data_IF_777794776306
#
_entry.id   IF_777794776306
#
_cell.length_a   1.000
_cell.length_b   1.000
_cell.length_c   1.000
_cell.angle_alpha   90.00
_cell.angle_beta   90.00
_cell.angle_gamma   90.00
#
_symmetry.space_group_name_H-M   'P 1'
#
loop_
_entity.id
_entity.type
_entity.pdbx_description
1 polymer ?
#
# COMPACT_ATOMS: atom_id res chain seq x y z
N UNK A 1 38.50 -27.44 4.16
CA UNK A 1 36.93 -27.26 3.90
C UNK A 1 36.73 -26.57 5.41
N UNK A 2 36.55 -25.61 5.97
CA UNK A 2 35.99 -25.28 7.05
C UNK A 2 34.42 -25.36 6.79
N UNK A 3 34.00 -26.41 7.11
CA UNK A 3 32.29 -26.53 7.64
C UNK A 3 31.75 -25.25 8.75
N UNK A 4 31.75 -24.12 8.44
CA UNK A 4 31.06 -23.08 9.73
C UNK A 4 29.56 -23.99 9.86
N UNK A 5 29.56 -24.17 10.70
CA UNK A 5 28.16 -24.78 11.10
C UNK A 5 27.12 -23.16 11.54
N UNK A 6 26.51 -22.71 10.07
CA UNK A 6 25.54 -22.14 10.09
C UNK A 6 24.03 -22.48 11.43
N UNK A 7 24.53 -22.10 12.83
CA UNK A 7 23.62 -21.44 13.71
C UNK A 7 22.12 -21.50 13.10
N UNK A 8 21.56 -21.81 12.13
CA UNK A 8 20.28 -21.24 12.41
C UNK A 8 19.71 -20.71 13.47
N UNK A 9 19.62 -19.51 13.33
CA UNK A 9 18.83 -18.76 14.69
C UNK A 9 17.40 -18.56 14.11
N UNK A 10 17.02 -18.98 15.20
CA UNK A 10 14.96 -19.38 15.06
C UNK A 10 14.03 -18.30 16.55
N UNK A 11 12.85 -17.79 15.76
CA UNK A 11 12.16 -17.03 16.95
C UNK A 11 11.12 -17.50 16.48
N UNK A 12 9.74 -16.62 17.90
CA UNK A 12 8.55 -17.44 17.58
C UNK A 12 7.76 -15.79 17.51
N UNK A 13 6.73 -15.63 16.57
CA UNK A 13 5.69 -14.86 16.96
C UNK A 13 4.08 -15.03 16.26
N UNK A 14 3.16 -14.61 17.50
CA UNK A 14 1.99 -14.70 17.23
C UNK A 14 1.15 -14.88 15.85
N UNK A 15 2.22 -13.17 15.26
CA UNK A 15 2.05 -12.88 13.85
C UNK A 15 3.03 -12.23 12.64
N UNK A 16 3.66 -13.06 12.00
CA UNK A 16 4.07 -11.80 11.01
C UNK A 16 3.70 -11.12 9.95
N UNK A 17 4.12 -9.41 9.76
CA UNK A 17 3.61 -8.81 8.81
C UNK A 17 4.94 -8.49 7.69
N UNK A 18 4.47 -8.95 6.39
CA UNK A 18 5.42 -8.87 5.38
C UNK A 18 5.73 -7.55 4.55
N UNK A 19 6.29 -6.58 4.64
CA UNK A 19 5.98 -5.40 4.43
C UNK A 19 5.71 -4.06 5.29
N UNK A 20 6.85 -3.05 4.80
CA UNK A 20 5.93 -1.81 6.05
C UNK A 20 5.25 -0.43 4.97
N UNK A 21 4.59 -0.62 3.99
CA UNK A 21 3.89 -0.05 3.57
C UNK A 21 2.47 0.13 4.14
N UNK A 22 1.30 1.29 3.69
CA UNK A 22 -0.06 1.50 4.35
C UNK A 22 -0.25 0.09 4.58
N UNK A 23 -0.36 -0.78 3.75
CA UNK A 23 -1.48 -2.22 4.45
C UNK A 23 -0.62 -2.61 5.48
N UNK A 24 0.69 -3.03 5.50
CA UNK A 24 1.00 -3.68 6.21
C UNK A 24 1.37 -3.09 7.76
N UNK A 25 1.36 -1.66 7.88
CA UNK A 25 1.58 -0.57 8.71
C UNK A 25 0.22 -0.73 9.80
N UNK A 26 -0.97 -0.53 8.95
CA UNK A 26 -2.33 -0.48 9.39
C UNK A 26 -2.51 -1.93 10.39
N UNK A 27 -2.27 -3.14 9.28
CA UNK A 27 -2.34 -4.25 9.67
C UNK A 27 -2.07 -4.32 11.19
N UNK A 28 -0.85 -4.50 11.47
CA UNK A 28 -0.04 -4.26 12.44
C UNK A 28 -0.72 -3.47 13.92
N UNK A 29 -1.20 -2.77 13.68
CA UNK A 29 -2.15 -1.58 14.74
C UNK A 29 -3.21 -2.38 14.69
N UNK A 30 -3.71 -2.14 13.84
CA UNK A 30 -5.18 -2.93 13.79
C UNK A 30 -5.26 -4.72 14.53
N UNK A 31 -4.53 -5.30 14.24
CA UNK A 31 -4.40 -6.79 14.77
C UNK A 31 -3.98 -6.61 16.49
N UNK A 32 -2.67 -5.86 16.29
CA UNK A 32 -2.51 -5.46 18.29
C UNK A 32 -3.33 -4.99 19.13
N UNK A 33 -4.14 -4.18 18.44
CA UNK A 33 -5.39 -3.53 19.11
C UNK A 33 -6.52 -4.70 19.74
N UNK A 34 -6.71 -5.68 18.63
CA UNK A 34 -8.07 -6.39 18.59
C UNK A 34 -7.89 -8.28 19.01
N UNK A 35 -6.09 -8.46 18.74
CA UNK A 35 -6.00 -10.23 18.96
C UNK A 35 -4.71 -9.80 20.22
N UNK A 36 -5.08 -10.53 21.15
CA UNK A 36 -3.84 -11.17 22.03
C UNK A 36 -2.75 -11.95 21.28
N UNK A 37 -1.79 -11.02 21.43
CA UNK A 37 -0.26 -11.66 20.80
C UNK A 37 0.28 -12.35 22.19
N UNK A 38 0.48 -13.43 22.94
CA UNK A 38 1.31 -14.23 23.90
C UNK A 38 3.04 -13.81 23.43
N UNK A 39 3.49 -13.92 21.96
CA UNK A 39 4.76 -13.80 21.49
C UNK A 39 5.10 -12.56 20.69
N UNK A 40 4.02 -11.51 20.74
CA UNK A 40 3.88 -10.05 19.99
C UNK A 40 3.71 -10.17 18.80
N UNK A 41 4.16 -9.34 17.90
CA UNK A 41 3.89 -8.87 16.42
C UNK A 41 5.08 -9.20 15.80
N UNK A 42 5.51 -9.29 15.23
CA UNK A 42 6.95 -8.90 13.75
C UNK A 42 6.56 -8.11 12.18
N UNK A 43 6.94 -6.87 12.54
CA UNK A 43 6.82 -6.22 10.97
C UNK A 43 8.43 -6.52 10.42
N UNK A 44 8.38 -6.85 9.02
CA UNK A 44 9.58 -7.01 8.28
C UNK A 44 9.76 -6.55 7.25
N UNK A 45 10.17 -5.65 7.12
CA UNK A 45 10.73 -4.63 5.95
C UNK A 45 11.94 -4.85 5.06
N UNK A 46 12.19 -4.79 3.98
CA UNK A 46 13.63 -5.02 3.21
C UNK A 46 14.20 -3.96 2.81
N UNK A 47 13.64 -2.54 3.32
CA UNK A 47 14.39 -1.70 3.31
C UNK A 47 14.00 -0.74 5.01
N UNK A 48 14.58 0.79 5.16
CA UNK A 48 13.36 1.53 6.04
C UNK A 48 12.88 1.11 6.06
N UNK A 49 11.93 1.44 7.96
CA UNK A 49 10.55 1.58 8.07
C UNK A 49 9.77 3.12 7.15
N UNK A 50 8.68 2.49 6.64
CA UNK A 50 8.26 3.92 5.41
C UNK A 50 8.96 3.98 4.24
N UNK A 51 9.46 3.08 3.84
CA UNK A 51 10.30 3.41 2.73
C UNK A 51 9.30 2.03 1.71
N UNK A 52 8.01 3.05 1.13
CA UNK A 52 7.16 1.55 0.39
C UNK A 52 6.69 2.90 -0.90
N UNK A 53 5.95 2.21 -2.11
CA UNK A 53 5.21 2.74 -2.64
C UNK A 53 4.24 3.77 -2.07
N UNK A 54 3.46 3.69 -1.22
CA UNK A 54 2.55 4.29 -0.45
C UNK A 54 2.43 5.69 0.08
N UNK A 55 4.31 6.03 0.28
CA UNK A 55 5.20 6.64 0.45
C UNK A 55 4.81 8.47 -0.63
N UNK A 56 4.88 7.44 -1.86
CA UNK A 56 5.11 8.62 -2.79
C UNK A 56 3.61 8.29 -3.44
N UNK A 57 2.61 8.03 -2.55
CA UNK A 57 1.49 7.75 -3.42
C UNK A 57 1.18 9.78 -3.39
N UNK A 58 1.08 10.67 -4.36
CA UNK A 58 0.19 11.79 -4.32
C UNK A 58 -1.12 11.90 -4.71
N UNK A 59 -1.95 10.53 -4.59
CA UNK A 59 -3.46 11.14 -5.17
C UNK A 59 -4.08 10.98 -3.54
N UNK A 60 -5.18 11.00 -3.58
CA UNK A 60 -6.36 11.06 -1.84
C UNK A 60 -6.73 10.19 -1.77
N UNK A 61 -7.39 9.78 -0.40
CA UNK A 61 -7.55 8.18 -0.16
C UNK A 61 -9.28 8.56 -0.20
N UNK A 62 -9.83 7.74 -1.25
CA UNK A 62 -11.56 8.07 -0.76
C UNK A 62 -12.26 7.48 0.67
N UNK A 63 -13.12 8.20 1.08
CA UNK A 63 -13.64 8.20 1.98
C UNK A 63 -15.57 8.54 1.55
N UNK A 64 -15.91 7.90 2.11
CA UNK A 64 -17.69 7.63 1.54
C UNK A 64 -18.10 7.90 3.16
N UNK A 65 -17.98 9.16 3.35
CA UNK A 65 -17.74 9.88 5.00
C UNK A 65 -19.38 10.46 5.23
N UNK A 66 -20.29 9.85 6.69
CA UNK A 66 -21.10 10.48 7.28
C UNK A 66 -21.41 11.90 6.83
N UNK A 67 -20.84 12.55 7.36
CA UNK A 67 -20.35 14.10 7.36
C UNK A 67 -20.50 14.70 5.96
N UNK A 68 -20.38 13.97 5.12
CA UNK A 68 -20.13 14.41 3.87
C UNK A 68 -22.18 14.08 3.07
N UNK A 69 -23.05 14.84 3.06
CA UNK A 69 -24.60 14.72 3.03
C UNK A 69 -24.39 14.34 1.12
N UNK A 70 -23.56 14.80 0.81
CA UNK A 70 -23.81 14.75 -1.25
C UNK A 70 -23.14 13.48 -1.61
N UNK A 71 -22.61 12.25 -0.64
CA UNK A 71 -22.69 11.14 -0.81
C UNK A 71 -23.13 9.88 -0.49
N UNK A 72 -22.99 9.24 -0.92
CA UNK A 72 -23.68 7.34 -0.54
C UNK A 72 -22.22 6.54 -1.03
N UNK A 73 -22.65 5.36 0.13
CA UNK A 73 -21.97 4.09 -0.07
C UNK A 73 -22.67 3.19 -1.75
N UNK A 74 -23.58 3.59 -2.23
CA UNK A 74 -24.59 3.44 -3.12
C UNK A 74 -23.89 4.10 -4.28
N UNK A 75 -23.31 5.44 -4.13
CA UNK A 75 -22.67 5.88 -5.44
C UNK A 75 -21.75 5.58 -5.74
N UNK A 76 -20.78 5.81 -4.23
CA UNK A 76 -19.41 4.70 -4.56
C UNK A 76 -19.48 3.66 -5.15
N UNK A 77 -20.54 2.73 -4.98
CA UNK A 77 -20.38 1.40 -5.40
C UNK A 77 -20.53 1.31 -6.72
N UNK A 78 -21.52 2.04 -7.30
CA UNK A 78 -21.59 2.34 -8.93
C UNK A 78 -20.51 2.94 -9.35
N UNK A 79 -19.98 4.18 -8.96
CA UNK A 79 -19.09 4.57 -9.78
C UNK A 79 -17.80 3.76 -9.90
N UNK A 80 -17.74 2.49 -8.73
CA UNK A 80 -16.54 1.58 -9.03
C UNK A 80 -16.77 0.53 -10.18
N UNK A 81 -17.92 0.33 -9.56
CA UNK A 81 -18.41 -1.43 -10.96
C UNK A 81 -18.01 -0.10 -12.45
N UNK A 82 -18.96 0.88 -12.64
CA UNK A 82 -18.86 1.16 -14.08
C UNK A 82 -17.37 1.13 -14.43
N UNK A 83 -15.92 1.57 -13.74
CA UNK A 83 -15.03 2.32 -13.81
C UNK A 83 -13.84 0.62 -14.20
N UNK A 84 -14.70 -0.11 -13.62
CA UNK A 84 -14.37 -1.51 -13.78
C UNK A 84 -14.64 -2.38 -14.52
N UNK A 85 -15.41 -1.83 -15.49
CA UNK A 85 -15.69 -1.75 -16.78
C UNK A 85 -15.97 -3.49 -16.76
N UNK A 86 -16.86 -4.01 -15.47
CA UNK A 86 -16.99 -5.53 -15.53
C UNK A 86 -16.29 -6.20 -15.10
N UNK A 87 -14.61 -6.20 -14.76
CA UNK A 87 -13.68 -6.99 -14.10
C UNK A 87 -13.94 -6.99 -12.44
N UNK A 88 -15.03 -5.69 -12.31
CA UNK A 88 -14.74 -5.65 -10.22
C UNK A 88 -15.80 -6.78 -9.93
N UNK A 89 -15.57 -7.64 -8.90
CA UNK A 89 -16.31 -8.13 -7.98
C UNK A 89 -17.00 -7.24 -7.14
N UNK A 90 -18.52 -7.39 -7.41
CA UNK A 90 -19.32 -6.63 -6.44
C UNK A 90 -19.37 -6.88 -5.23
N UNK A 91 -19.41 -7.59 -4.60
CA UNK A 91 -19.23 -8.32 -3.10
C UNK A 91 -17.94 -7.24 -2.51
N UNK A 92 -16.74 -7.66 -3.42
CA UNK A 92 -16.02 -6.63 -2.75
C UNK A 92 -15.62 -5.36 -2.49
N UNK A 93 -16.05 -5.21 -4.04
CA UNK A 93 -16.52 -3.53 -3.86
C UNK A 93 -17.11 -2.67 -3.07
N UNK A 94 -18.51 -3.46 -2.44
CA UNK A 94 -19.45 -3.09 -1.29
C UNK A 94 -19.04 -3.12 -0.07
N UNK A 95 -18.23 -4.65 0.23
CA UNK A 95 -17.40 -4.43 1.25
C UNK A 95 -16.29 -3.56 1.35
N UNK A 96 -16.14 -3.01 0.90
CA UNK A 96 -14.73 -1.87 0.65
C UNK A 96 -15.40 -0.81 0.76
N UNK A 97 -16.38 -0.14 -0.11
CA UNK A 97 -17.49 0.93 -0.11
C UNK A 97 -18.17 1.20 1.43
N UNK A 98 -18.49 0.24 1.61
CA UNK A 98 -19.05 -0.11 3.36
C UNK A 98 -18.04 0.15 4.39
N UNK A 99 -16.84 -0.11 4.21
CA UNK A 99 -15.87 0.50 5.27
C UNK A 99 -15.02 1.56 5.96
N UNK A 100 -15.40 1.93 4.51
CA UNK A 100 -14.37 3.19 4.04
C UNK A 100 -14.36 4.09 4.97
N UNK A 101 -15.71 4.67 5.58
CA UNK A 101 -15.92 5.27 6.97
C UNK A 101 -14.94 5.45 8.11
N UNK A 102 -15.20 3.93 8.50
CA UNK A 102 -14.20 3.12 10.01
C UNK A 102 -13.02 3.74 9.26
N UNK A 103 -12.34 2.99 8.27
CA UNK A 103 -10.84 3.03 8.05
C UNK A 103 -10.45 4.79 7.77
N UNK A 104 -10.95 5.72 7.67
CA UNK A 104 -10.63 6.81 7.61
C UNK A 104 -10.51 7.38 9.24
N UNK A 105 -11.78 7.10 10.16
CA UNK A 105 -11.56 7.18 11.04
C UNK A 105 -10.51 6.99 12.36
N UNK A 106 -10.14 5.35 11.93
CA UNK A 106 -9.00 4.80 12.13
C UNK A 106 -7.71 5.40 11.79
N UNK A 107 -7.38 6.00 10.74
CA UNK A 107 -6.16 7.08 9.88
C UNK A 107 -6.74 8.18 11.16
N UNK A 108 -7.15 8.64 11.61
CA UNK A 108 -7.75 10.10 12.27
C UNK A 108 -6.93 9.72 13.73
N UNK A 109 -7.56 8.50 14.13
CA UNK A 109 -7.18 8.32 15.57
C UNK A 109 -5.50 7.61 15.50
N UNK A 110 -4.90 7.15 14.78
CA UNK A 110 -3.38 6.89 14.49
C UNK A 110 -2.62 8.55 14.32
N UNK A 111 -3.28 9.38 13.93
CA UNK A 111 -2.74 10.98 13.97
C UNK A 111 -2.76 11.29 12.48
N UNK A 112 -3.22 10.45 11.58
CA UNK A 112 -3.42 11.24 10.38
C UNK A 112 -4.19 12.46 10.24
N UNK A 113 -3.41 13.40 9.60
CA UNK A 113 -3.80 14.64 9.63
C UNK A 113 -4.36 14.91 8.02
N UNK A 114 -6.01 14.98 8.14
CA UNK A 114 -6.50 15.58 6.50
C UNK A 114 -6.71 17.10 6.36
N UNK A 115 -6.74 17.23 5.30
CA UNK A 115 -6.73 18.20 5.24
C UNK A 115 -8.31 18.96 5.90
N UNK A 116 -8.24 20.44 6.22
CA UNK A 116 -9.61 20.66 6.19
C UNK A 116 -10.01 22.54 6.47
N UNK A 117 -11.01 22.74 5.92
CA UNK A 117 -11.36 23.88 5.70
C UNK A 117 -11.36 24.65 6.79
N UNK A 118 -11.62 26.45 6.28
CA UNK A 118 -11.80 26.99 7.95
C UNK A 118 -12.39 27.00 8.97
N UNK A 119 -13.74 26.10 8.51
CA UNK A 119 -14.40 25.84 9.89
C UNK A 119 -13.78 24.41 10.42
N UNK A 120 -13.22 23.80 10.13
CA UNK A 120 -12.18 22.67 10.53
C UNK A 120 -13.08 21.44 10.10
N UNK A 121 -13.92 21.33 9.04
CA UNK A 121 -14.18 20.45 8.69
C UNK A 121 -13.26 19.75 7.61
N UNK A 122 -13.90 18.49 7.23
CA UNK A 122 -12.87 17.59 6.23
C UNK A 122 -13.22 18.07 5.10
N UNK A 123 -12.00 18.59 3.93
CA UNK A 123 -11.90 18.94 3.11
C UNK A 123 -12.38 17.35 1.92
N UNK A 124 -13.47 17.67 0.77
CA UNK A 124 -13.22 16.58 -0.08
C UNK A 124 -13.25 17.18 -1.51
N UNK A 125 -12.36 16.18 -2.19
CA UNK A 125 -11.92 16.92 -3.26
C UNK A 125 -12.44 15.98 -4.73
N UNK A 126 -12.22 16.14 -5.92
CA UNK A 126 -12.59 14.97 -6.96
C UNK A 126 -11.89 14.72 -7.66
N UNK A 127 -11.66 13.50 -7.97
CA UNK A 127 -10.96 12.69 -8.99
C UNK A 127 -11.49 11.75 -10.19
N UNK A 128 -11.04 11.73 -11.12
CA UNK A 128 -11.72 10.71 -12.50
C UNK A 128 -12.21 10.01 -11.78
N UNK A 129 -13.49 9.39 -12.94
CA UNK A 129 -14.65 8.40 -12.46
C UNK A 129 -15.23 8.74 -11.20
N UNK A 130 -14.94 9.28 -10.41
CA UNK A 130 -15.87 9.40 -9.18
C UNK A 130 -16.72 10.82 -9.36
N UNK A 131 -18.31 10.59 -9.41
CA UNK A 131 -19.60 11.20 -9.46
C UNK A 131 -19.71 12.15 -8.73
N UNK A 132 -18.99 11.96 -7.27
CA UNK A 132 -19.34 13.01 -6.20
C UNK A 132 -17.95 13.41 -5.35
N UNK A 133 -17.71 14.36 -5.12
CA UNK A 133 -16.35 14.81 -4.20
C UNK A 133 -16.32 13.73 -2.86
N UNK A 134 -15.26 13.04 -2.82
CA UNK A 134 -15.28 12.07 -1.86
C UNK A 134 -13.70 11.48 -1.32
N UNK A 135 -12.71 12.15 -1.47
CA UNK A 135 -11.34 12.03 -2.03
C UNK A 135 -10.99 12.84 -0.71
N UNK A 136 -10.15 12.50 -0.02
CA UNK A 136 -9.45 13.04 1.61
C UNK A 136 -8.09 13.14 0.93
N UNK A 137 -7.58 14.53 1.29
CA UNK A 137 -6.01 14.84 1.00
C UNK A 137 -5.87 15.00 2.41
N UNK A 138 -3.92 14.68 1.98
CA UNK A 138 -3.17 15.33 4.15
C UNK A 138 -2.04 15.61 2.75
N UNK A 139 -2.17 17.23 3.59
CA UNK A 139 -0.67 17.72 3.18
C UNK A 139 -0.96 18.06 1.74
N UNK A 140 -1.72 18.48 0.85
CA UNK A 140 -1.73 18.81 -0.39
C UNK A 140 -1.65 17.36 -1.56
N UNK A 141 -0.63 17.27 -1.91
CA UNK A 141 -0.10 15.87 -3.26
C UNK A 141 0.97 14.96 -2.27
N UNK A 142 1.11 15.45 -1.15
CA UNK A 142 1.21 14.51 -0.06
C UNK A 142 0.63 13.11 1.05
N UNK A 143 -0.30 12.99 0.33
CA UNK A 143 -1.22 12.19 0.91
C UNK A 143 -0.39 10.78 1.47
N UNK A 144 0.28 10.11 0.42
CA UNK A 144 0.74 8.91 1.04
C UNK A 144 1.77 8.76 2.30
N UNK A 145 2.92 9.70 2.27
CA UNK A 145 4.05 10.17 2.91
C UNK A 145 3.09 10.57 4.26
N UNK A 146 1.94 11.54 4.19
CA UNK A 146 1.93 12.05 5.71
C UNK A 146 0.81 10.78 6.08
N UNK A 147 -0.04 10.18 5.80
CA UNK A 147 -0.38 8.46 6.16
C UNK A 147 0.49 7.94 7.44
N UNK A 148 1.53 7.55 6.02
CA UNK A 148 2.75 6.48 6.28
C UNK A 148 3.44 7.10 7.47
N UNK A 149 4.19 8.61 7.74
CA UNK A 149 4.70 8.66 8.68
C UNK A 149 3.68 8.64 10.14
N UNK A 150 2.62 8.73 9.94
CA UNK A 150 1.59 8.94 11.24
C UNK A 150 1.43 7.58 11.63
N UNK A 151 1.15 6.66 10.98
CA UNK A 151 1.53 5.08 11.03
C UNK A 151 2.88 4.60 11.52
N UNK A 152 3.68 5.18 10.74
CA UNK A 152 5.71 4.36 11.20
C UNK A 152 5.55 4.67 12.97
N UNK A 153 5.22 6.17 13.14
CA UNK A 153 5.00 6.62 14.41
C UNK A 153 4.28 5.88 15.49
N UNK A 154 3.12 5.43 15.26
CA UNK A 154 2.34 4.30 15.91
C UNK A 154 2.98 3.13 16.10
N UNK A 155 3.31 2.64 14.85
CA UNK A 155 4.86 1.46 14.84
C UNK A 155 5.20 1.19 15.58
N UNK A 156 6.29 2.66 16.04
CA UNK A 156 7.29 2.63 16.72
C UNK A 156 7.11 2.65 18.12
N UNK A 157 6.18 3.58 18.66
CA UNK A 157 5.41 3.91 19.96
C UNK A 157 4.84 2.50 20.48
N UNK A 158 4.74 1.47 19.71
CA UNK A 158 4.38 0.28 20.17
C UNK A 158 5.05 -0.66 20.54
N UNK A 159 5.09 -1.01 21.74
CA UNK A 159 6.20 -1.89 22.58
C UNK A 159 5.74 -3.34 22.12
N UNK A 160 4.84 -3.85 21.95
CA UNK A 160 4.16 -4.95 21.41
C UNK A 160 4.61 -5.60 19.73
N UNK A 161 4.55 -4.55 18.95
CA UNK A 161 5.22 -4.58 17.71
C UNK A 161 6.82 -4.58 17.19
N UNK A 162 7.47 -5.86 16.97
CA UNK A 162 8.92 -5.33 16.69
C UNK A 162 9.18 -5.19 15.23
N UNK A 163 10.07 -4.46 14.60
CA UNK A 163 9.93 -3.93 13.77
C UNK A 163 11.59 -4.53 12.88
N UNK A 164 11.66 -5.17 12.13
CA UNK A 164 13.03 -6.17 11.08
C UNK A 164 13.01 -5.15 9.88
N UNK A 165 14.21 -4.12 10.34
CA UNK A 165 14.42 -3.64 8.56
C UNK A 165 15.51 -3.93 8.28
N UNK A 166 15.68 -3.90 6.68
CA UNK A 166 16.52 -4.36 6.19
C UNK A 166 17.07 -6.05 6.00
N UNK A 167 15.86 -6.06 6.08
CA UNK A 167 15.35 -7.41 6.44
C UNK A 167 14.58 -8.42 5.12
N UNK A 168 14.68 -9.08 4.03
CA UNK A 168 14.33 -9.91 3.06
C UNK A 168 13.88 -11.45 3.75
N UNK A 169 12.22 -11.22 3.13
CA UNK A 169 11.45 -12.63 3.42
C UNK A 169 11.89 -13.64 2.08
N UNK A 170 13.00 -14.43 2.31
CA UNK A 170 13.13 -15.34 1.45
C UNK A 170 12.26 -16.44 1.14
N UNK A 171 11.70 -17.68 1.95
CA UNK A 171 11.03 -18.26 1.63
C UNK A 171 9.86 -18.24 2.80
N UNK A 172 8.39 -18.79 2.11
CA UNK A 172 7.71 -19.12 2.98
C UNK A 172 8.01 -20.66 3.85
N UNK A 173 7.84 -20.74 5.30
CA UNK A 173 8.20 -22.49 5.33
C UNK A 173 6.83 -22.95 5.30
N UNK A 174 6.32 -24.06 4.21
CA UNK A 174 4.82 -25.04 4.33
C UNK A 174 5.04 -25.97 4.52
N UNK A 175 4.51 -26.67 5.49
CA UNK A 175 4.24 -28.45 5.90
C UNK A 175 2.90 -28.60 6.52
N UNK A 176 2.40 -29.77 5.78
CA UNK A 176 1.29 -30.42 5.52
C UNK A 176 0.07 -29.09 4.76
N UNK A 177 0.24 -28.42 3.90
CA UNK A 177 -0.42 -27.56 3.36
C UNK A 177 -0.90 -26.24 3.86
N UNK A 178 -0.13 -26.42 5.53
CA UNK A 178 -0.19 -25.05 6.15
C UNK A 178 1.73 -23.94 5.97
N UNK A 179 0.98 -22.65 5.67
CA UNK A 179 2.42 -21.98 6.02
C UNK A 179 2.36 -22.19 7.87
N UNK A 180 3.86 -22.03 8.22
CA UNK A 180 4.31 -22.30 9.40
C UNK A 180 4.99 -21.14 9.88
N UNK A 181 6.11 -20.58 8.66
CA UNK A 181 7.08 -19.53 9.25
C UNK A 181 7.25 -19.18 7.75
N UNK A 182 8.50 -18.19 8.30
CA UNK A 182 9.15 -17.55 6.93
C UNK A 182 10.34 -17.42 7.70
N UNK A 183 11.54 -18.05 6.52
CA UNK A 183 13.05 -17.40 6.56
C UNK A 183 13.22 -16.56 6.08
N UNK A 184 14.13 -16.00 6.88
CA UNK A 184 14.47 -13.78 5.96
C UNK A 184 16.33 -14.20 6.35
N UNK A 185 16.64 -13.11 5.77
CA UNK A 185 17.82 -12.86 5.39
C UNK A 185 17.95 -11.45 5.94
N UNK A 186 19.01 -11.09 7.10
CA UNK A 186 19.16 -9.61 7.35
C UNK A 186 20.52 -9.13 6.81
N UNK A 187 20.53 -8.14 5.52
CA UNK A 187 21.13 -7.59 4.99
C UNK A 187 22.75 -6.62 5.64
N UNK A 188 21.84 -5.92 6.79
CA UNK A 188 23.28 -5.24 8.09
C UNK A 188 24.15 -6.76 8.48
N UNK A 189 23.66 -7.38 9.14
CA UNK A 189 24.25 -8.96 10.17
C UNK A 189 24.76 -9.88 8.82
N UNK A 190 24.55 -10.06 8.01
CA UNK A 190 24.43 -11.50 6.57
C UNK A 190 24.20 -12.56 7.16
N UNK A 191 22.98 -12.71 8.02
CA UNK A 191 22.47 -13.44 8.80
C UNK A 191 20.74 -14.31 8.15
N UNK A 192 20.94 -15.41 8.30
CA UNK A 192 19.60 -16.28 8.21
C UNK A 192 19.01 -16.39 9.40
N UNK A 193 17.34 -16.30 9.51
CA UNK A 193 17.03 -16.37 10.74
C UNK A 193 15.66 -17.21 10.47
N UNK A 194 15.04 -18.31 11.12
CA UNK A 194 14.01 -19.05 11.11
C UNK A 194 12.74 -17.83 11.71
N UNK A 195 11.78 -17.63 11.14
CA UNK A 195 10.92 -17.13 12.16
C UNK A 195 8.97 -18.01 11.87
N UNK A 196 8.90 -18.80 13.05
CA UNK A 196 7.86 -19.18 13.69
C UNK A 196 6.89 -18.42 13.58
N UNK A 197 5.19 -18.86 13.14
CA UNK A 197 4.36 -17.80 13.26
C UNK A 197 3.51 -18.50 12.92
N UNK A 198 1.67 -19.06 13.55
CA UNK A 198 0.70 -19.53 13.25
C UNK A 198 0.01 -18.49 11.79
N UNK A 199 0.42 -17.58 12.05
CA UNK A 199 -0.15 -16.33 10.99
C UNK A 199 0.66 -15.30 10.34
N UNK A 200 0.82 -15.64 8.87
CA UNK A 200 1.71 -14.26 8.07
C UNK A 200 0.94 -14.07 6.90
N UNK A 201 1.32 -12.80 7.02
CA UNK A 201 0.47 -11.49 6.27
C UNK A 201 1.35 -11.05 5.53
N UNK A 202 1.35 -11.16 3.64
CA UNK A 202 2.12 -10.31 2.87
C UNK A 202 1.57 -9.12 2.50
N UNK A 203 1.74 -8.40 2.80
CA UNK A 203 1.72 -6.59 2.62
C UNK A 203 2.74 -6.02 1.56
N UNK A 204 3.42 -7.15 1.09
CA UNK A 204 4.48 -6.76 -0.05
C UNK A 204 4.17 -5.60 -1.43
N UNK A 205 3.55 -5.14 -1.23
CA UNK A 205 3.24 -4.08 -2.89
C UNK A 205 3.20 -4.63 -3.89
N UNK A 206 3.40 -4.12 -5.06
CA UNK A 206 3.50 -4.97 -6.40
C UNK A 206 5.01 -4.99 -7.14
N UNK A 207 5.00 -5.11 -8.27
CA UNK A 207 5.68 -5.49 -9.43
C UNK A 207 6.31 -4.40 -10.13
N UNK A 208 6.56 -3.07 -9.87
CA UNK A 208 6.39 -2.50 -11.02
C UNK A 208 8.02 -2.11 -11.38
N UNK A 209 9.09 -2.70 -10.72
CA UNK A 209 10.60 -2.39 -11.35
C UNK A 209 10.53 -3.54 -12.39
N UNK A 210 9.39 -4.02 -12.96
CA UNK A 210 9.75 -5.51 -13.91
C UNK A 210 9.69 -4.57 -15.11
N UNK A 211 9.43 -3.46 -15.10
CA UNK A 211 9.12 -2.20 -16.33
C UNK A 211 10.60 -1.22 -16.26
N UNK A 212 11.23 -1.01 -17.81
CA UNK A 212 12.22 -0.25 -17.61
C UNK A 212 12.38 1.32 -16.89
N UNK A 213 11.15 1.83 -17.76
CA UNK A 213 10.62 3.09 -16.69
C UNK A 213 8.95 2.73 -15.85
N UNK A 214 9.51 3.53 -14.67
CA UNK A 214 8.69 2.99 -13.35
C UNK A 214 8.77 4.34 -12.94
N UNK A 215 7.12 4.59 -12.30
CA UNK A 215 7.19 5.42 -10.98
C UNK A 215 7.25 4.90 -9.93
N UNK A 216 7.43 3.51 -9.42
CA UNK A 216 7.59 2.71 -7.94
C UNK A 216 9.16 3.26 -7.70
N UNK A 217 9.04 2.83 -6.29
CA UNK A 217 10.62 2.83 -5.85
C UNK A 217 11.49 1.53 -6.15
N UNK A 218 12.66 1.47 -5.52
CA UNK A 218 13.45 0.31 -5.94
C UNK A 218 12.43 -1.09 -5.26
N UNK A 219 12.02 -0.68 -4.50
CA UNK A 219 11.53 -2.14 -3.63
C UNK A 219 10.55 -2.54 -4.24
N UNK A 220 10.22 -2.44 -5.45
CA UNK A 220 8.63 -2.48 -6.07
C UNK A 220 9.03 -4.08 -6.67
N UNK A 221 9.57 -5.06 -6.41
CA UNK A 221 10.09 -6.05 -7.39
C UNK A 221 9.39 -7.28 -7.11
N UNK A 222 8.28 -7.45 -6.62
CA UNK A 222 7.18 -8.64 -7.12
C UNK A 222 7.45 -9.87 -5.61
N UNK A 223 7.95 -9.58 -4.79
CA UNK A 223 8.77 -10.71 -3.96
C UNK A 223 7.95 -11.27 -3.42
N UNK A 224 6.95 -10.78 -2.81
CA UNK A 224 5.51 -11.31 -2.18
C UNK A 224 4.96 -12.35 -3.39
N UNK A 225 4.43 -12.01 -4.06
CA UNK A 225 4.01 -12.53 -5.91
C UNK A 225 4.98 -14.29 -5.47
N UNK A 226 6.16 -14.01 -6.27
CA UNK A 226 7.07 -15.03 -5.67
C UNK A 226 6.69 -16.33 -4.70
N UNK A 227 7.04 -15.69 -3.67
CA UNK A 227 6.74 -16.09 -2.21
C UNK A 227 5.55 -16.82 -2.47
N UNK A 228 4.51 -15.93 -2.18
CA UNK A 228 3.33 -16.59 -2.18
C UNK A 228 3.15 -18.12 -3.68
N UNK A 229 3.54 -17.78 -4.64
CA UNK A 229 3.84 -18.68 -5.83
C UNK A 229 4.41 -19.94 -5.52
N UNK A 230 5.36 -20.00 -4.89
CA UNK A 230 6.55 -20.84 -4.35
C UNK A 230 5.21 -21.85 -3.38
N UNK A 231 4.92 -21.34 -2.28
CA UNK A 231 3.95 -21.43 -1.45
C UNK A 231 2.76 -22.42 -1.36
N UNK A 232 2.30 -22.09 -3.42
CA UNK A 232 0.94 -23.07 -3.34
C UNK A 232 -0.04 -22.16 -3.57
N UNK A 233 -0.10 -20.91 -3.15
CA UNK A 233 -1.12 -19.73 -3.77
C UNK A 233 -1.40 -19.66 -5.09
N UNK A 234 -2.71 -19.82 -5.40
CA UNK A 234 -3.45 -19.15 -6.09
C UNK A 234 -3.10 -17.98 -7.34
N UNK A 235 -2.62 -17.59 -8.06
CA UNK A 235 -2.30 -16.46 -8.68
C UNK A 235 -3.26 -15.90 -9.46
N UNK A 236 -4.11 -14.86 -9.23
CA UNK A 236 -4.81 -14.16 -10.36
C UNK A 236 -5.10 -12.79 -10.81
N UNK A 237 -5.14 -12.51 -12.08
CA UNK A 237 -5.16 -11.47 -12.96
C UNK A 237 -3.71 -10.70 -12.66
N UNK A 238 -2.52 -11.60 -12.97
CA UNK A 238 -1.30 -11.16 -12.93
C UNK A 238 -1.24 -10.07 -14.24
N UNK A 239 -1.73 -10.42 -15.13
CA UNK A 239 -1.85 -9.37 -16.49
C UNK A 239 -2.17 -7.88 -16.31
N UNK A 240 -2.92 -7.80 -14.80
CA UNK A 240 -3.35 -6.10 -14.55
C UNK A 240 -1.90 -5.80 -14.37
N UNK A 241 -1.39 -4.34 -15.03
CA UNK A 241 -0.23 -3.52 -14.28
C UNK A 241 -0.95 -2.50 -14.69
N UNK A 242 -0.85 -1.47 -13.50
CA UNK A 242 -1.59 0.13 -14.09
C UNK A 242 -0.10 0.91 -14.92
N UNK A 243 -0.73 1.40 -15.96
CA UNK A 243 0.38 2.55 -16.42
C UNK A 243 -0.41 3.86 -16.51
N UNK A 244 0.78 4.71 -15.37
CA UNK A 244 0.28 5.78 -14.73
C UNK A 244 0.48 6.94 -16.90
N UNK A 245 -0.63 7.47 -16.55
CA UNK A 245 -0.23 8.10 -18.36
C UNK A 245 0.20 9.61 -18.47
N UNK A 246 0.95 9.63 -16.49
CA UNK A 246 1.59 11.25 -16.71
C UNK A 246 2.86 11.23 -16.13
N UNK A 247 3.82 10.24 -16.54
CA UNK A 247 5.09 10.06 -15.61
C UNK A 247 5.88 10.76 -16.57
N UNK A 248 6.68 11.38 -15.71
CA UNK A 248 7.46 12.52 -17.26
C UNK A 248 8.81 11.57 -17.23
N UNK A 249 8.95 12.00 -18.71
CA UNK A 249 9.97 11.40 -19.55
C UNK A 249 11.39 11.78 -19.75
N UNK A 250 11.45 12.99 -18.75
CA UNK A 250 13.14 12.91 -18.34
C UNK A 250 13.93 12.36 -17.45
N UNK A 251 14.76 12.05 -17.77
CA UNK A 251 15.59 11.23 -16.57
C UNK A 251 16.24 11.82 -15.29
N UNK A 252 15.48 11.01 -14.62
CA UNK A 252 15.37 11.47 -13.01
C UNK A 252 16.30 10.39 -12.21
N UNK A 253 16.93 9.99 -12.76
CA UNK A 253 17.92 9.04 -11.78
C UNK A 253 16.60 7.55 -12.09
N UNK A 254 16.63 6.59 -11.03
CA UNK A 254 16.16 4.73 -11.13
C UNK A 254 14.39 5.46 -10.96
N UNK A 255 13.51 6.04 -10.60
CA UNK A 255 12.40 6.68 -10.79
C UNK A 255 11.61 7.54 -11.46
N UNK A 256 10.89 7.35 -12.70
CA UNK A 256 10.00 8.52 -13.20
C UNK A 256 9.10 9.75 -12.21
N UNK A 257 9.15 10.62 -12.36
CA UNK A 257 8.39 11.62 -11.41
C UNK A 257 7.10 11.37 -12.08
N UNK A 258 6.37 11.32 -10.82
CA UNK A 258 4.83 11.39 -11.32
C UNK A 258 4.31 12.77 -10.95
N UNK A 259 3.34 13.13 -12.49
CA UNK A 259 2.68 13.96 -12.77
C UNK A 259 1.32 14.32 -11.83
N UNK A 260 0.78 14.85 -10.78
CA UNK A 260 0.07 14.38 -9.93
C UNK A 260 -1.74 14.04 -10.97
N UNK A 261 -1.92 13.09 -10.64
CA UNK A 261 -4.02 13.11 -11.56
C UNK A 261 -4.98 14.36 -10.93
N UNK A 262 -4.69 14.68 -10.21
CA UNK A 262 -5.52 15.87 -9.57
C UNK A 262 -4.98 17.01 -10.46
N UNK A 263 -4.19 17.05 -11.00
CA UNK A 263 -3.56 18.62 -12.12
C UNK A 263 -5.07 18.36 -13.45
N UNK A 264 -4.75 16.78 -13.86
CA UNK A 264 -6.25 16.91 -14.80
C UNK A 264 -7.27 16.53 -14.11
N UNK A 265 -7.71 16.21 -13.23
CA UNK A 265 -9.01 16.10 -11.99
C UNK A 265 -9.28 17.50 -12.11
N UNK A 266 -8.89 18.61 -11.55
CA UNK A 266 -9.04 20.12 -11.83
C UNK A 266 -8.81 20.77 -13.36
N UNK A 267 -8.89 19.68 -14.56
CA UNK A 267 -9.72 20.09 -15.62
C UNK A 267 -7.95 20.90 -16.64
N UNK A 268 -6.81 20.34 -16.25
CA UNK A 268 -5.80 20.39 -17.27
C UNK A 268 -5.55 19.70 -18.33
N UNK A 269 -4.69 20.48 -19.30
CA UNK A 269 -5.38 19.49 -20.42
C UNK A 269 -3.29 19.20 -21.27
N UNK A 270 -3.29 18.45 -21.35
CA UNK A 270 -1.49 18.33 -21.84
C UNK A 270 -1.94 18.68 -23.36
N UNK A 271 -0.85 19.52 -23.49
CA UNK A 271 -1.05 20.45 -24.83
C UNK A 271 0.56 20.42 -25.56
N UNK A 272 1.15 20.58 -26.59
CA UNK A 272 2.27 20.94 -27.26
C UNK A 272 2.47 21.74 -27.46
N UNK A 273 4.45 21.90 -27.78
CA UNK A 273 4.21 23.96 -27.76
C UNK A 273 4.03 23.93 -28.18
N UNK A 274 3.30 24.36 -29.12
CA UNK A 274 2.44 25.21 -29.72
C UNK A 274 0.84 25.17 -29.09
N UNK A 275 1.08 25.15 -27.56
CA UNK A 275 -0.52 25.25 -27.08
C UNK A 275 -1.84 24.42 -27.68
N UNK A 276 -1.67 23.40 -28.60
CA UNK A 276 -2.61 22.33 -29.75
C UNK A 276 -2.70 21.41 -28.44
N UNK A 277 -3.89 20.80 -28.31
CA UNK A 277 -4.16 19.80 -27.14
C UNK A 277 -3.64 18.95 -28.15
N UNK A 278 -2.98 17.72 -27.51
CA UNK A 278 -2.82 16.69 -27.84
C UNK A 278 -3.76 15.56 -27.46
N UNK A 279 -4.78 14.73 -28.19
CA UNK A 279 -5.46 13.66 -27.47
C UNK A 279 -4.87 12.66 -27.38
N UNK A 280 -4.58 12.38 -26.36
CA UNK A 280 -4.26 11.39 -25.97
C UNK A 280 -5.03 9.91 -24.96
N UNK A 281 -4.77 8.58 -25.11
CA UNK A 281 -5.12 7.90 -24.19
C UNK A 281 -5.70 8.13 -22.72
N UNK A 282 -5.52 9.30 -22.33
CA UNK A 282 -5.62 10.06 -20.57
C UNK A 282 -7.00 10.46 -20.53
N UNK A 283 -7.77 10.90 -21.74
CA UNK A 283 -9.03 11.72 -21.83
C UNK A 283 -9.77 10.50 -22.11
N UNK A 284 -9.29 9.21 -22.34
CA UNK A 284 -10.41 8.33 -23.05
C UNK A 284 -10.95 7.24 -21.37
N UNK A 285 -10.52 7.86 -19.93
CA UNK A 285 -10.64 7.05 -18.69
C UNK A 285 -11.74 7.86 -17.91
#
# INVERSE_FOLDING_TARGET
>A
IYIRCIIMKYSNYSTVIIGSGIAGLYAALKIEQQVNLPDGLLLITKSKLGESNSRYAQGGMVGVMKENKSDSTASHISDTIKAGAGLSEFNTVKYISEHSDAVIKDLLKFGVEFDRDEDNNLCFTKEAAHSVRRILHSGGDATGKMIEQALCKKVIENENIEVYEETDAVELLVSSDQCKGVLIFNDETQEYETIYSPAIILATGGIGQLYKYTTNPVGATGDGLALAYNAGAVMQDMEFVQFHPTALAIDCGENRFLISEAVRGEGAKLCDGCLLYTSDAADEL
#
